data_IF_737407658949
#
_entry.id   IF_737407658949
#
_cell.length_a   1.000
_cell.length_b   1.000
_cell.length_c   1.000
_cell.angle_alpha   90.00
_cell.angle_beta   90.00
_cell.angle_gamma   90.00
#
_symmetry.space_group_name_H-M   'P 1'
#
loop_
_entity.id
_entity.type
_entity.pdbx_description
1 polymer ?
#
# COMPACT_ATOMS: atom_id res chain seq x y z
N UNK A 1 4.43 -12.38 -10.30
CA UNK A 1 5.34 -12.17 -11.18
C UNK A 1 6.21 -11.01 -10.82
N UNK A 2 7.56 -11.33 -11.20
CA UNK A 2 8.73 -10.07 -10.15
C UNK A 2 8.48 -8.63 -11.34
N UNK A 3 8.79 -7.81 -10.80
CA UNK A 3 8.66 -6.66 -11.54
C UNK A 3 9.47 -6.80 -12.83
N UNK A 4 9.16 -5.84 -13.79
CA UNK A 4 9.63 -6.12 -15.22
C UNK A 4 10.76 -4.58 -15.02
N UNK A 5 11.79 -4.64 -15.58
CA UNK A 5 12.62 -2.86 -15.76
C UNK A 5 12.11 -1.77 -16.08
N UNK A 6 12.89 -0.97 -15.23
CA UNK A 6 11.90 1.01 -15.38
C UNK A 6 10.94 0.41 -13.89
N UNK A 7 10.63 -0.59 -12.97
CA UNK A 7 9.82 -0.77 -11.65
C UNK A 7 10.40 0.55 -10.99
N UNK A 8 9.36 1.93 -10.70
CA UNK A 8 9.30 3.25 -10.01
C UNK A 8 9.73 3.06 -8.67
N UNK A 9 10.09 1.88 -8.15
CA UNK A 9 10.84 1.43 -6.84
C UNK A 9 12.36 1.09 -6.45
N UNK A 10 12.99 0.66 -8.17
CA UNK A 10 14.11 0.02 -8.16
C UNK A 10 15.25 0.81 -7.54
N UNK A 11 15.70 0.06 -6.24
CA UNK A 11 16.55 1.18 -5.39
C UNK A 11 16.04 1.94 -4.42
N UNK A 12 15.03 1.52 -4.13
CA UNK A 12 14.05 2.42 -2.70
C UNK A 12 14.83 1.27 -1.41
N UNK A 13 14.77 2.03 -0.11
CA UNK A 13 14.90 1.70 0.75
C UNK A 13 13.65 1.44 1.84
N UNK A 14 13.17 0.90 2.47
CA UNK A 14 12.23 0.58 3.19
C UNK A 14 12.84 0.04 4.77
N UNK A 15 12.38 0.98 5.69
CA UNK A 15 12.52 0.31 7.24
C UNK A 15 11.51 -0.62 7.33
N UNK A 16 11.67 -1.47 8.39
CA UNK A 16 10.80 -2.89 9.09
C UNK A 16 9.50 -2.19 9.53
N UNK A 17 10.07 -1.47 10.20
CA UNK A 17 9.13 -0.91 11.50
C UNK A 17 9.47 0.52 11.75
N UNK A 18 9.06 1.52 12.28
CA UNK A 18 8.92 3.04 12.36
C UNK A 18 9.92 3.05 13.16
N UNK A 19 10.90 4.10 13.16
CA UNK A 19 11.75 4.41 13.56
C UNK A 19 13.34 3.47 13.88
N UNK A 20 12.99 2.38 13.57
CA UNK A 20 14.07 1.32 12.98
C UNK A 20 14.84 1.66 12.00
N UNK A 21 15.90 1.12 12.51
CA UNK A 21 17.27 1.27 10.89
C UNK A 21 17.53 0.15 10.45
N UNK A 22 16.59 -0.81 10.69
CA UNK A 22 16.57 -2.12 9.80
C UNK A 22 16.10 -2.31 8.61
N UNK A 23 16.82 -2.31 7.64
CA UNK A 23 16.11 -2.53 6.33
C UNK A 23 15.52 -3.47 6.12
N UNK A 24 14.40 -3.58 4.96
CA UNK A 24 13.73 -4.21 5.04
C UNK A 24 13.62 -5.25 3.39
N UNK A 25 14.03 -6.24 3.49
CA UNK A 25 13.97 -7.05 2.21
C UNK A 25 12.93 -7.32 1.85
N UNK A 26 13.15 -6.35 0.61
CA UNK A 26 11.82 -6.28 -0.32
C UNK A 26 12.01 -7.13 -1.70
N UNK A 27 10.83 -7.80 -1.93
CA UNK A 27 11.07 -8.11 -3.43
C UNK A 27 9.99 -7.36 -4.32
N UNK A 28 10.54 -6.38 -5.45
CA UNK A 28 9.70 -5.88 -6.60
C UNK A 28 8.40 -7.24 -7.27
N UNK A 29 7.42 -6.53 -7.23
CA UNK A 29 6.75 -7.36 -7.82
C UNK A 29 5.63 -6.73 -9.70
N UNK A 30 5.31 -7.12 -10.10
CA UNK A 30 4.30 -6.58 -10.86
C UNK A 30 2.88 -6.90 -10.46
N UNK A 31 2.47 -5.57 -10.39
CA UNK A 31 1.21 -5.14 -9.77
C UNK A 31 0.03 -5.93 -10.56
N UNK A 32 -0.71 -7.04 -10.16
CA UNK A 32 -1.58 -7.39 -10.60
C UNK A 32 -3.02 -8.25 -9.75
N UNK A 33 -2.76 -7.78 -8.38
CA UNK A 33 -3.92 -8.17 -7.73
C UNK A 33 -4.22 -7.25 -6.91
N UNK A 34 -5.43 -7.04 -6.37
CA UNK A 34 -5.64 -6.18 -5.25
C UNK A 34 -6.12 -6.84 -4.02
N UNK A 35 -5.90 -6.05 -3.02
CA UNK A 35 -5.95 -6.27 -1.70
C UNK A 35 -6.92 -5.61 -0.83
N UNK A 36 -7.82 -6.08 -0.19
CA UNK A 36 -8.59 -4.98 0.95
C UNK A 36 -7.30 -5.07 2.39
N UNK A 37 -7.84 -3.86 2.96
CA UNK A 37 -6.77 -3.52 3.72
C UNK A 37 -7.55 -2.49 4.62
N UNK A 38 -7.66 -2.45 6.28
CA UNK A 38 -8.25 -1.50 6.71
C UNK A 38 -7.29 -0.47 7.58
N UNK A 39 -7.82 0.52 7.54
CA UNK A 39 -6.65 1.56 7.49
C UNK A 39 -7.17 1.97 9.02
N UNK A 40 -6.20 2.61 10.16
CA UNK A 40 -7.02 2.92 11.53
C UNK A 40 -6.20 4.74 11.35
N UNK A 41 -6.92 5.45 11.48
CA UNK A 41 -6.67 7.03 11.90
C UNK A 41 -5.93 7.47 12.98
N UNK A 42 -5.42 7.27 13.37
CA UNK A 42 -4.71 7.01 14.85
C UNK A 42 -3.28 8.21 14.75
N UNK A 43 -3.68 9.25 15.53
CA UNK A 43 -2.65 10.37 15.36
C UNK A 43 -2.00 10.24 16.94
N UNK A 44 -0.47 10.21 17.14
CA UNK A 44 0.34 9.91 18.23
C UNK A 44 -0.10 11.07 19.04
N UNK A 45 0.75 11.19 19.89
CA UNK A 45 0.92 11.85 20.99
C UNK A 45 2.11 13.43 20.43
N UNK A 46 2.13 13.41 19.67
CA UNK A 46 3.42 14.14 18.99
C UNK A 46 2.68 14.65 17.75
N UNK A 47 1.08 14.43 16.98
CA UNK A 47 0.70 15.07 16.35
C UNK A 47 1.02 14.04 14.95
N UNK A 48 1.98 13.14 14.61
CA UNK A 48 2.37 12.70 13.83
C UNK A 48 1.15 11.63 13.31
N UNK A 49 0.52 11.80 12.23
CA UNK A 49 -0.73 10.69 11.19
C UNK A 49 -0.09 9.51 11.51
N UNK A 50 -0.49 8.29 12.26
CA UNK A 50 0.12 6.91 11.78
C UNK A 50 -0.74 6.11 11.42
N UNK A 51 -1.05 5.82 10.19
CA UNK A 51 -1.88 5.09 9.51
C UNK A 51 -1.38 3.52 9.70
N UNK A 52 -1.78 2.67 11.07
CA UNK A 52 -1.86 1.22 10.65
C UNK A 52 -2.66 0.70 9.66
N UNK A 53 -1.85 0.19 8.66
CA UNK A 53 -2.67 -0.94 7.70
C UNK A 53 -2.41 -2.10 7.88
N UNK A 54 -4.05 -2.91 8.16
CA UNK A 54 -4.06 -4.24 8.27
C UNK A 54 -4.88 -4.42 7.30
N UNK A 55 -4.12 -6.15 6.38
CA UNK A 55 -4.29 -6.69 5.13
C UNK A 55 -5.24 -7.27 6.02
N UNK A 56 -6.97 -7.42 5.53
CA UNK A 56 -7.95 -8.52 5.14
C UNK A 56 -8.08 -10.03 4.22
N UNK A 57 -7.89 -9.38 3.01
CA UNK A 57 -7.97 -10.54 1.90
C UNK A 57 -7.33 -9.81 0.90
N UNK A 58 -7.66 -10.75 -0.25
CA UNK A 58 -7.47 -10.68 -1.68
C UNK A 58 -8.78 -9.94 -1.86
N UNK A 59 -8.90 -9.32 -3.13
CA UNK A 59 -10.23 -9.48 -3.98
C UNK A 59 -10.21 -9.80 -5.35
N UNK A 60 -10.53 -11.10 -5.26
CA UNK A 60 -10.36 -11.73 -6.73
C UNK A 60 -11.24 -11.36 -7.44
N UNK A 61 -12.58 -10.55 -7.46
CA UNK A 61 -13.96 -10.04 -8.09
C UNK A 61 -13.37 -8.73 -8.05
N UNK A 62 -12.33 -8.11 -7.87
CA UNK A 62 -11.87 -7.05 -8.34
C UNK A 62 -10.41 -6.32 -9.23
N UNK A 63 -10.39 -5.62 -10.57
CA UNK A 63 -9.32 -5.70 -11.26
C UNK A 63 -8.38 -4.71 -10.66
N UNK A 64 -7.87 -4.05 -11.36
CA UNK A 64 -6.94 -3.09 -11.15
C UNK A 64 -7.43 -1.35 -11.42
N UNK A 65 -8.46 -1.74 -12.90
CA UNK A 65 -8.73 -1.03 -13.15
C UNK A 65 -9.78 -0.52 -12.75
N UNK A 66 -10.40 -1.03 -11.78
CA UNK A 66 -11.80 -0.70 -10.79
C UNK A 66 -11.25 0.14 -9.79
N UNK A 67 -9.28 0.29 -9.61
CA UNK A 67 -9.13 0.79 -8.45
C UNK A 67 -8.72 2.86 -8.74
N UNK A 68 -9.23 3.62 -8.01
CA UNK A 68 -9.03 4.65 -8.68
C UNK A 68 -7.20 4.89 -8.51
N UNK A 69 -6.69 5.61 -9.18
CA UNK A 69 -5.55 5.99 -9.11
C UNK A 69 -5.36 6.96 -8.13
N UNK A 70 -4.24 6.95 -7.94
CA UNK A 70 -3.87 8.34 -6.63
C UNK A 70 -3.98 9.47 -6.90
N UNK A 71 -4.75 10.25 -6.27
CA UNK A 71 -5.38 11.51 -6.51
C UNK A 71 -6.46 11.79 -7.39
N UNK A 72 -6.88 10.20 -7.69
CA UNK A 72 -8.57 10.45 -8.51
C UNK A 72 -9.42 10.60 -7.55
N UNK A 73 -9.81 10.19 -6.60
CA UNK A 73 -10.65 10.41 -5.53
C UNK A 73 -11.50 8.92 -5.76
N UNK A 74 -12.17 8.60 -4.38
CA UNK A 74 -13.20 7.52 -5.10
C UNK A 74 -14.19 8.32 -5.21
N UNK A 75 -14.75 7.42 -6.59
CA UNK A 75 -16.59 7.73 -7.14
C UNK A 75 -17.17 7.35 -5.57
N UNK A 76 -17.85 8.31 -5.05
CA UNK A 76 -18.64 8.03 -3.70
C UNK A 76 -19.48 6.40 -4.19
N UNK A 77 -18.97 6.20 -3.06
CA UNK A 77 -19.33 4.20 -2.78
C UNK A 77 -20.87 4.54 -2.78
N UNK A 78 -21.75 4.04 -3.55
CA UNK A 78 -23.13 4.50 -2.77
C UNK A 78 -23.39 3.06 -1.52
N UNK A 79 -24.31 4.50 -0.54
CA UNK A 79 -24.85 3.45 0.54
C UNK A 79 -25.88 4.01 0.30
#
# INVERSE_FOLDING_TARGET
MLAAPGHPWTGARFSATWGSRDVLDTTLVHPGLVAEVSADRAIDHGGVFRHPLRFQRLRLDVGLEDVPRFGEGPAAAAG
#
